data_IF_626909440806
#
_entry.id   IF_626909440806
#
_cell.length_a   1.000
_cell.length_b   1.000
_cell.length_c   1.000
_cell.angle_alpha   90.00
_cell.angle_beta   90.00
_cell.angle_gamma   90.00
#
_symmetry.space_group_name_H-M   'P 1'
#
loop_
_entity.id
_entity.type
_entity.pdbx_description
1 polymer ?
#
# COMPACT_ATOMS: atom_id res chain seq x y z
N UNK A 1 7.98 3.48 24.94
CA UNK A 1 9.59 2.45 23.94
C UNK A 1 8.92 2.32 22.63
N UNK A 2 8.67 4.08 21.56
CA UNK A 2 7.73 3.88 20.60
C UNK A 2 8.74 4.01 19.48
N UNK A 3 8.28 2.88 18.67
CA UNK A 3 8.10 2.64 16.94
C UNK A 3 7.73 3.21 16.21
N UNK A 4 8.56 4.43 16.08
CA UNK A 4 8.45 5.46 14.80
C UNK A 4 8.29 4.59 13.65
N UNK A 5 7.42 4.39 13.22
CA UNK A 5 7.23 3.69 11.99
C UNK A 5 7.21 4.75 10.64
N UNK A 6 8.08 5.22 10.22
CA UNK A 6 8.27 6.05 8.96
C UNK A 6 8.21 5.24 7.79
N UNK A 7 6.89 4.84 6.98
CA UNK A 7 6.22 5.32 5.61
C UNK A 7 7.52 5.63 5.09
N UNK A 8 8.11 5.14 4.57
CA UNK A 8 9.80 5.88 3.72
C UNK A 8 9.14 6.01 2.30
N UNK A 9 8.26 6.39 1.69
CA UNK A 9 7.99 6.84 0.37
C UNK A 9 9.24 7.87 0.31
N UNK A 10 10.28 7.85 -0.26
CA UNK A 10 11.33 8.53 -0.31
C UNK A 10 10.88 9.33 -2.04
N UNK A 11 10.17 10.93 -1.96
CA UNK A 11 9.60 11.47 -2.79
C UNK A 11 10.09 11.68 -4.36
N UNK A 12 11.89 11.44 -4.42
CA UNK A 12 12.47 11.47 -5.70
C UNK A 12 12.37 10.23 -6.14
N UNK A 13 11.93 8.81 -5.62
CA UNK A 13 11.91 7.55 -5.97
C UNK A 13 10.72 6.80 -6.76
N UNK A 14 9.63 7.76 -5.94
CA UNK A 14 8.09 7.34 -6.16
C UNK A 14 8.96 8.51 -7.39
N UNK A 15 8.92 9.82 -8.26
CA UNK A 15 8.75 10.59 -8.96
C UNK A 15 9.59 9.48 -10.44
N UNK A 16 10.47 9.00 -9.89
CA UNK A 16 11.19 7.93 -11.20
C UNK A 16 10.26 6.84 -11.11
N UNK A 17 9.71 6.30 -10.50
CA UNK A 17 9.01 5.12 -10.91
C UNK A 17 7.46 5.38 -11.21
N UNK A 18 6.83 6.59 -11.52
CA UNK A 18 5.99 7.72 -11.73
C UNK A 18 5.43 7.52 -12.65
N UNK A 19 6.08 7.02 -13.99
CA UNK A 19 6.19 7.65 -15.33
C UNK A 19 4.79 8.23 -16.07
N UNK A 20 3.77 7.68 -15.74
CA UNK A 20 1.55 7.81 -15.92
C UNK A 20 1.01 8.58 -15.02
N UNK A 21 1.37 8.88 -14.02
CA UNK A 21 0.75 9.99 -12.76
C UNK A 21 0.08 8.81 -12.25
N UNK A 22 0.08 7.66 -11.68
CA UNK A 22 -0.32 6.60 -11.08
C UNK A 22 -0.80 7.11 -10.22
N UNK A 23 0.07 7.97 -9.31
CA UNK A 23 -0.19 8.56 -7.80
C UNK A 23 -0.49 9.42 -7.57
N UNK A 24 -1.81 8.86 -7.11
CA UNK A 24 -3.16 10.44 -6.76
C UNK A 24 -2.17 11.33 -5.18
N UNK A 25 -1.57 10.63 -4.78
CA UNK A 25 -1.12 11.23 -3.45
C UNK A 25 0.27 10.82 -2.92
N UNK A 26 1.00 11.57 -2.45
CA UNK A 26 2.78 11.74 -1.64
C UNK A 26 2.74 11.30 -0.33
N UNK A 27 3.59 11.05 0.64
CA UNK A 27 3.71 11.38 2.12
C UNK A 27 4.93 10.87 2.57
N UNK A 28 5.77 11.62 3.13
CA UNK A 28 6.85 11.42 3.66
C UNK A 28 6.70 11.34 5.39
N UNK A 29 5.86 11.62 6.09
CA UNK A 29 5.88 11.28 7.35
C UNK A 29 4.66 10.62 7.72
N UNK A 30 3.64 10.26 6.95
CA UNK A 30 1.92 9.48 7.28
C UNK A 30 2.12 8.11 8.08
N UNK A 31 3.04 7.96 8.73
CA UNK A 31 3.31 6.22 9.73
C UNK A 31 2.53 6.65 11.22
N UNK A 32 2.29 7.70 11.77
CA UNK A 32 1.59 8.52 12.97
C UNK A 32 1.09 9.93 12.44
N UNK A 33 -0.06 9.69 12.99
CA UNK A 33 -0.71 11.26 12.59
C UNK A 33 -1.00 11.67 11.61
N UNK A 34 -1.84 12.03 11.04
CA UNK A 34 -2.68 12.75 9.96
C UNK A 34 -4.27 12.69 10.65
N UNK A 35 -4.23 13.30 11.57
CA UNK A 35 -5.44 14.33 11.74
C UNK A 35 -6.67 14.90 10.87
N UNK A 36 -6.61 13.77 9.65
CA UNK A 36 -7.08 14.40 8.29
C UNK A 36 -7.22 13.54 7.50
N UNK A 37 -6.58 12.31 7.29
CA UNK A 37 -6.95 11.40 6.01
C UNK A 37 -7.96 10.54 7.14
N UNK A 38 -9.02 10.50 7.11
CA UNK A 38 -10.29 9.70 7.15
C UNK A 38 -10.08 8.59 6.79
N UNK A 39 -9.15 7.15 6.79
CA UNK A 39 -9.20 5.94 6.11
C UNK A 39 -10.64 5.29 6.45
N UNK A 40 -11.62 6.53 7.34
CA UNK A 40 -12.98 5.68 7.05
C UNK A 40 -14.06 5.32 5.93
N UNK A 41 -12.84 5.34 4.17
CA UNK A 41 -13.27 4.57 3.16
C UNK A 41 -12.71 3.76 3.18
N UNK A 42 -13.24 2.42 3.12
CA UNK A 42 -13.03 1.32 2.32
C UNK A 42 -11.43 1.13 1.18
N UNK A 43 -10.25 1.10 1.59
CA UNK A 43 -9.57 0.73 0.65
C UNK A 43 -8.83 -0.32 0.78
N UNK A 44 -7.95 -0.78 0.04
CA UNK A 44 -6.74 -1.82 -0.38
C UNK A 44 -5.46 -1.52 0.27
N UNK A 45 -4.92 -2.00 1.24
CA UNK A 45 -3.67 -2.08 1.96
C UNK A 45 -2.47 -3.28 1.35
N UNK A 46 -1.78 -2.39 0.30
CA UNK A 46 -0.41 -3.51 0.34
C UNK A 46 0.99 -3.32 0.48
N UNK A 47 1.15 -3.71 1.33
CA UNK A 47 2.83 -3.58 2.41
C UNK A 47 3.60 -4.83 2.89
N UNK A 48 4.84 -4.96 2.64
CA UNK A 48 5.40 -5.71 2.92
C UNK A 48 6.08 -5.59 4.89
N UNK A 49 5.28 -4.80 5.25
CA UNK A 49 5.71 -4.30 6.92
C UNK A 49 4.26 -5.00 7.70
N UNK A 50 3.97 -6.25 7.99
CA UNK A 50 3.08 -6.93 8.76
C UNK A 50 2.38 -5.81 10.20
N UNK A 51 3.11 -4.76 10.80
CA UNK A 51 2.90 -3.71 11.60
C UNK A 51 1.92 -3.11 11.37
N UNK A 52 1.59 -2.55 9.77
CA UNK A 52 0.62 -1.60 9.19
C UNK A 52 -0.29 -1.88 9.72
N UNK A 53 -0.72 -3.30 9.18
CA UNK A 53 -1.97 -3.81 9.55
C UNK A 53 -2.72 -3.46 10.63
N UNK A 54 -2.72 -2.84 11.81
CA UNK A 54 -2.78 -2.63 12.86
C UNK A 54 -3.78 -1.28 12.23
N UNK A 55 -3.39 -0.15 11.83
CA UNK A 55 -3.51 0.69 10.98
C UNK A 55 -4.91 0.99 10.13
N UNK A 56 -4.86 -0.10 9.72
CA UNK A 56 -5.91 -0.40 8.50
C UNK A 56 -7.60 -0.47 9.13
N UNK A 57 -8.17 0.63 8.60
CA UNK A 57 -9.77 0.82 9.28
C UNK A 57 -10.85 -1.11 8.86
N UNK A 58 -11.24 -1.13 9.58
CA UNK A 58 -12.21 -2.30 9.94
C UNK A 58 -13.49 -2.62 8.02
N UNK A 59 -12.70 -3.10 7.63
CA UNK A 59 -13.62 -3.43 6.37
C UNK A 59 -12.78 -2.87 5.14
N UNK A 60 -11.59 -2.86 5.84
CA UNK A 60 -10.31 -2.51 4.26
C UNK A 60 -9.81 -4.14 3.73
N UNK A 61 -9.28 -4.36 3.15
CA UNK A 61 -8.48 -5.50 2.28
C UNK A 61 -7.16 -5.24 2.67
N UNK A 62 -6.68 -6.35 3.57
CA UNK A 62 -4.92 -6.26 3.58
C UNK A 62 -4.44 -7.01 2.74
N UNK A 63 -3.90 -7.04 1.95
CA UNK A 63 -2.50 -8.03 0.96
C UNK A 63 -1.56 -7.77 0.89
N UNK A 64 -1.22 -8.58 2.51
CA UNK A 64 0.91 -8.68 2.43
C UNK A 64 1.18 -9.38 1.16
N UNK A 65 2.79 -8.42 1.14
CA UNK A 65 3.30 -8.88 -0.01
C UNK A 65 5.09 -9.05 0.83
N UNK A 66 5.40 -10.14 -0.13
CA UNK A 66 7.15 -10.28 0.41
C UNK A 66 7.64 -8.99 0.10
N UNK A 67 8.93 -8.85 0.85
CA UNK A 67 10.01 -7.79 0.43
C UNK A 67 10.31 -8.35 -0.40
N UNK A 68 10.40 -7.68 -1.65
CA UNK A 68 11.35 -8.11 -2.50
C UNK A 68 12.83 -6.56 -2.42
N UNK A 69 14.12 -8.02 -2.66
CA UNK A 69 15.51 -7.45 -2.88
C UNK A 69 16.18 -7.57 -4.76
N UNK A 70 16.31 -8.55 -4.58
CA UNK A 70 17.50 -9.06 -6.16
C UNK A 70 16.77 -10.12 -6.83
N UNK A 71 15.69 -10.66 -6.63
CA UNK A 71 15.30 -11.78 -7.42
C UNK A 71 14.19 -11.33 -8.51
N UNK A 72 15.28 -11.40 -9.63
CA UNK A 72 14.96 -10.78 -11.32
C UNK A 72 13.63 -11.66 -11.45
N UNK A 73 12.98 -13.03 -11.07
CA UNK A 73 12.11 -13.80 -11.16
C UNK A 73 10.74 -13.65 -10.43
N UNK A 74 10.68 -12.90 -9.98
CA UNK A 74 9.41 -12.51 -8.70
C UNK A 74 8.47 -12.21 -9.23
N UNK A 75 7.36 -12.51 -9.30
CA UNK A 75 6.21 -12.38 -9.68
C UNK A 75 5.19 -11.92 -8.99
N UNK A 76 5.03 -11.32 -7.76
CA UNK A 76 4.29 -11.18 -7.01
C UNK A 76 3.21 -10.14 -7.61
N UNK A 77 3.78 -9.15 -8.07
CA UNK A 77 3.44 -8.29 -8.38
C UNK A 77 2.32 -8.10 -9.29
N UNK A 78 2.47 -9.34 -10.68
CA UNK A 78 1.86 -9.71 -11.85
C UNK A 78 0.73 -10.57 -10.94
N UNK A 79 0.77 -11.31 -9.91
CA UNK A 79 -0.25 -11.97 -9.26
C UNK A 79 -1.40 -10.98 -8.64
N UNK A 80 -1.08 -10.32 -8.25
CA UNK A 80 -1.58 -8.82 -7.54
C UNK A 80 -2.41 -8.53 -8.35
N UNK A 81 -2.40 -7.95 -9.47
CA UNK A 81 -2.22 -7.30 -10.66
C UNK A 81 -3.84 -8.35 -11.08
N UNK A 82 -3.66 -9.64 -11.27
CA UNK A 82 -4.95 -10.17 -11.26
C UNK A 82 -5.77 -10.58 -10.45
N UNK A 83 -5.44 -10.45 -9.10
CA UNK A 83 -6.04 -10.70 -8.22
C UNK A 83 -7.35 -9.31 -7.89
N UNK A 84 -6.69 -7.80 -8.14
CA UNK A 84 -6.97 -6.44 -8.13
C UNK A 84 -8.08 -6.36 -8.98
N UNK A 85 -7.85 -6.80 -10.29
CA UNK A 85 -8.41 -6.76 -11.92
C UNK A 85 -9.96 -7.65 -11.64
N UNK A 86 -9.59 -8.60 -10.60
CA UNK A 86 -10.98 -9.88 -10.59
C UNK A 86 -11.87 -9.20 -9.39
N UNK A 87 -11.21 -8.23 -8.86
CA UNK A 87 -12.20 -8.14 -7.56
C UNK A 87 -12.84 -6.86 -7.69
N UNK A 88 -12.49 -5.89 -8.93
CA UNK A 88 -12.67 -5.08 -9.69
C UNK A 88 -13.99 -5.26 -10.21
N UNK A 89 -14.16 -6.25 -11.48
CA UNK A 89 -14.82 -7.04 -12.05
C UNK A 89 -16.18 -7.33 -11.39
N UNK A 90 -15.75 -8.09 -10.26
CA UNK A 90 -17.01 -8.51 -9.14
C UNK A 90 -17.69 -7.09 -8.28
N UNK A 91 -17.53 -6.74 -8.59
CA UNK A 91 -17.71 -5.10 -7.56
C UNK A 91 -17.97 -5.78 -6.23
N UNK A 92 -16.92 -6.28 -5.60
CA UNK A 92 -16.62 -6.50 -4.48
C UNK A 92 -15.92 -6.45 -3.96
N UNK A 93 -16.21 -4.98 -2.56
CA UNK A 93 -15.04 -5.12 -1.92
C UNK A 93 -15.38 -5.92 -0.57
N UNK A 94 -14.11 -6.69 -1.11
CA UNK A 94 -14.42 -7.61 0.65
C UNK A 94 -14.63 -7.22 2.20
#
# INVERSE_FOLDING_TARGET
WGEEFSCNTRPPVADLLDQWGAFRARFRESCVFHRGRDLKRKHHLVDNFPAHARLTSRGSLQVPVASWFDYMADTELLDLLLLLKGTQQSGRVL
#
